data_IF_366079804880
#
_entry.id   IF_366079804880
#
_cell.length_a   1.000
_cell.length_b   1.000
_cell.length_c   1.000
_cell.angle_alpha   90.00
_cell.angle_beta   90.00
_cell.angle_gamma   90.00
#
_symmetry.space_group_name_H-M   'P 1'
#
loop_
_entity.id
_entity.type
_entity.pdbx_description
1 polymer ?
#
# COMPACT_ATOMS: atom_id res chain seq x y z
N UNK A 1 17.07 -59.11 3.29
CA UNK A 1 15.48 -59.08 3.85
C UNK A 1 15.32 -57.86 4.55
N UNK A 2 15.69 -56.35 4.36
CA UNK A 2 15.15 -55.63 3.16
C UNK A 2 12.94 -55.68 3.28
N UNK A 3 12.32 -54.61 4.17
CA UNK A 3 11.94 -54.30 4.17
C UNK A 3 11.46 -52.87 3.75
N UNK A 4 11.46 -52.15 2.98
CA UNK A 4 11.49 -50.87 2.19
C UNK A 4 10.18 -50.18 3.18
N UNK A 5 10.40 -48.84 3.32
CA UNK A 5 9.12 -48.32 4.03
C UNK A 5 8.29 -47.63 2.49
N UNK A 6 7.57 -47.29 1.81
CA UNK A 6 6.85 -47.16 0.73
C UNK A 6 6.49 -45.84 1.05
N UNK A 7 7.33 -44.55 0.30
CA UNK A 7 7.03 -43.33 0.12
C UNK A 7 5.95 -42.98 -0.68
N UNK A 8 5.46 -41.89 -0.22
CA UNK A 8 4.36 -41.18 -1.51
C UNK A 8 4.26 -41.37 -2.42
N UNK A 9 2.70 -41.93 -2.45
CA UNK A 9 1.86 -41.34 -3.63
C UNK A 9 0.07 -40.80 -3.00
N UNK A 10 0.22 -39.76 -3.91
CA UNK A 10 -1.24 -39.29 -3.69
C UNK A 10 -0.69 -37.46 -3.43
N UNK A 11 -0.27 -36.85 -3.78
CA UNK A 11 -0.12 -35.68 -3.90
C UNK A 11 -0.90 -35.04 -4.91
N UNK A 12 -2.51 -35.48 -4.96
CA UNK A 12 -3.07 -34.36 -5.80
C UNK A 12 -2.33 -33.31 -5.76
N UNK A 13 -2.32 -33.15 -7.34
CA UNK A 13 -1.41 -31.46 -7.35
C UNK A 13 -3.14 -30.43 -7.80
N UNK A 14 -3.27 -29.45 -6.72
CA UNK A 14 -4.03 -29.08 -6.82
C UNK A 14 -3.89 -27.83 -8.37
N UNK A 15 -4.59 -28.09 -9.09
CA UNK A 15 -4.64 -27.92 -10.14
C UNK A 15 -5.17 -26.16 -9.91
N UNK A 16 -4.02 -25.12 -10.11
CA UNK A 16 -4.59 -23.47 -9.85
C UNK A 16 -5.13 -23.30 -10.98
N UNK A 17 -6.18 -22.70 -11.28
CA UNK A 17 -6.53 -22.67 -12.81
C UNK A 17 -5.42 -21.48 -13.02
N UNK A 18 -4.88 -22.00 -14.10
CA UNK A 18 -4.13 -20.81 -15.03
C UNK A 18 -5.35 -19.91 -15.74
N UNK A 19 -5.77 -18.59 -14.77
CA UNK A 19 -6.22 -17.85 -15.92
C UNK A 19 -6.02 -17.39 -17.02
N UNK A 20 -5.99 -17.69 -18.38
CA UNK A 20 -5.86 -17.74 -19.40
C UNK A 20 -7.03 -16.98 -19.81
N UNK A 21 -6.53 -15.31 -20.32
CA UNK A 21 -7.66 -14.57 -20.75
C UNK A 21 -8.28 -13.74 -20.15
N UNK A 22 -7.51 -12.84 -18.68
CA UNK A 22 -8.42 -11.47 -18.33
C UNK A 22 -7.37 -10.48 -19.32
N UNK A 23 -8.19 -9.36 -19.43
CA UNK A 23 -7.11 -8.17 -19.72
C UNK A 23 -6.29 -7.70 -18.70
N UNK A 24 -4.89 -7.23 -19.10
CA UNK A 24 -3.79 -7.17 -18.49
C UNK A 24 -4.31 -5.98 -17.33
N UNK A 25 -4.55 -6.88 -16.15
CA UNK A 25 -5.29 -6.13 -14.80
C UNK A 25 -3.98 -6.05 -14.23
N UNK A 26 -3.69 -5.28 -13.76
CA UNK A 26 -2.12 -5.05 -13.01
C UNK A 26 -2.54 -6.11 -11.56
N UNK A 27 -1.92 -6.31 -11.23
CA UNK A 27 -2.35 -7.33 -9.90
C UNK A 27 -1.99 -6.02 -8.83
N UNK A 28 -2.80 -6.25 -7.13
CA UNK A 28 -2.97 -5.72 -6.64
C UNK A 28 -1.36 -5.05 -5.90
N UNK A 29 -0.36 -6.12 -6.18
CA UNK A 29 0.96 -6.12 -5.63
C UNK A 29 1.55 -4.54 -6.62
N UNK A 30 1.49 -4.92 -8.16
CA UNK A 30 1.63 -4.30 -8.84
C UNK A 30 1.33 -2.75 -8.71
N UNK A 31 -0.35 -2.16 -8.88
CA UNK A 31 -0.71 -1.13 -8.00
C UNK A 31 0.13 -0.67 -6.88
N UNK A 32 0.50 -1.21 -6.28
CA UNK A 32 0.83 -1.01 -5.04
C UNK A 32 2.51 -0.12 -5.28
N UNK A 33 3.60 -1.18 -6.13
CA UNK A 33 4.65 -0.59 -6.76
C UNK A 33 4.07 0.80 -7.23
N UNK A 34 3.66 1.28 -8.46
CA UNK A 34 3.12 1.98 -8.85
C UNK A 34 2.96 3.73 -8.43
N UNK A 35 1.87 3.17 -7.45
CA UNK A 35 1.78 3.99 -6.22
C UNK A 35 3.24 4.50 -5.61
N UNK A 36 3.63 3.68 -5.61
CA UNK A 36 5.27 3.72 -4.57
C UNK A 36 6.41 4.70 -5.50
N UNK A 37 6.27 4.38 -6.77
CA UNK A 37 7.46 4.90 -7.65
C UNK A 37 6.79 6.24 -8.10
N UNK A 38 5.03 6.75 -8.21
CA UNK A 38 4.24 7.64 -8.50
C UNK A 38 5.13 8.80 -7.46
N UNK A 39 5.18 8.53 -5.39
CA UNK A 39 5.68 8.97 -5.10
C UNK A 39 6.84 9.35 -4.80
N UNK A 40 7.89 8.59 -5.40
CA UNK A 40 9.45 8.49 -5.52
C UNK A 40 9.43 9.78 -6.40
N UNK A 41 8.75 9.94 -7.55
CA UNK A 41 8.37 10.87 -8.58
C UNK A 41 8.39 12.17 -8.43
N UNK A 42 7.34 12.19 -7.12
CA UNK A 42 7.06 13.52 -6.56
C UNK A 42 7.98 14.05 -5.53
N UNK A 43 8.97 13.56 -4.86
CA UNK A 43 9.67 13.66 -3.70
C UNK A 43 10.85 14.12 -4.84
N UNK A 44 11.21 13.99 -5.71
CA UNK A 44 12.15 14.58 -7.23
C UNK A 44 11.65 15.75 -7.32
N UNK A 45 10.56 15.44 -7.95
CA UNK A 45 10.12 17.16 -8.09
C UNK A 45 9.91 18.12 -7.51
N UNK A 46 9.93 18.01 -6.24
CA UNK A 46 10.11 18.78 -4.65
C UNK A 46 11.22 18.67 -4.48
N UNK A 47 12.13 18.46 -4.66
CA UNK A 47 13.48 18.39 -3.91
C UNK A 47 14.67 19.72 -4.24
N UNK A 48 14.37 20.67 -3.42
CA UNK A 48 15.69 21.93 -3.44
C UNK A 48 15.52 22.82 -4.30
N UNK A 49 17.11 23.07 -4.85
CA UNK A 49 16.95 23.96 -5.99
C UNK A 49 16.20 23.14 -7.23
N UNK A 50 16.04 22.26 -7.61
CA UNK A 50 15.47 21.54 -8.52
C UNK A 50 13.79 21.20 -8.38
N UNK A 51 13.35 21.96 -7.57
CA UNK A 51 11.69 22.15 -6.98
C UNK A 51 10.87 22.93 -8.22
N UNK A 52 9.65 21.97 -8.80
CA UNK A 52 9.44 22.59 -9.63
C UNK A 52 8.16 23.29 -9.20
N UNK A 53 8.27 23.81 -7.67
CA UNK A 53 7.32 24.40 -6.90
C UNK A 53 8.22 25.96 -7.07
N UNK A 54 6.99 26.74 -7.38
CA UNK A 54 7.50 28.50 -7.51
C UNK A 54 6.79 29.18 -7.33
N UNK A 55 5.43 29.10 -6.95
CA UNK A 55 4.10 29.83 -6.06
C UNK A 55 3.54 28.79 -4.60
N UNK A 56 2.88 29.53 -3.79
CA UNK A 56 2.50 29.02 -2.63
C UNK A 56 1.37 28.11 -3.23
N UNK A 57 1.14 28.31 -4.54
CA UNK A 57 -0.34 27.66 -5.05
C UNK A 57 0.47 26.47 -5.40
N UNK A 58 1.74 26.10 -5.96
CA UNK A 58 1.70 24.88 -5.61
C UNK A 58 2.16 23.84 -5.03
N UNK A 59 2.09 24.23 -3.63
CA UNK A 59 2.31 23.53 -2.93
C UNK A 59 0.93 23.21 -1.98
N UNK A 60 -0.02 24.06 -2.32
CA UNK A 60 -1.17 23.77 -2.26
C UNK A 60 -2.01 22.28 -3.43
N UNK A 61 -1.89 23.21 -4.06
CA UNK A 61 -2.03 22.04 -6.09
C UNK A 61 -0.99 20.21 -5.60
N UNK A 62 -0.24 20.20 -4.86
CA UNK A 62 0.24 19.22 -4.33
C UNK A 62 0.03 18.42 -3.23
N UNK A 63 -0.42 19.39 -2.26
CA UNK A 63 -0.93 18.71 -0.66
C UNK A 63 -2.42 18.26 -1.38
N UNK A 64 -2.98 18.68 -1.56
CA UNK A 64 -4.84 18.52 -2.27
C UNK A 64 -4.48 16.77 -2.40
N UNK A 65 -3.64 16.26 -4.16
CA UNK A 65 -3.97 14.82 -4.16
C UNK A 65 -3.10 14.47 -2.93
N UNK A 66 -2.51 14.71 -1.90
CA UNK A 66 -2.10 13.95 -1.02
C UNK A 66 -2.78 13.54 0.42
N UNK A 67 -4.01 14.76 0.59
CA UNK A 67 -4.97 14.17 1.30
C UNK A 67 -5.96 13.02 0.51
N UNK A 68 -6.03 12.91 -0.36
CA UNK A 68 -6.75 11.71 -1.30
C UNK A 68 -6.02 10.37 -1.05
N UNK A 69 -5.02 10.75 -1.71
CA UNK A 69 -4.35 9.25 -0.99
C UNK A 69 -4.30 8.84 0.35
N UNK A 70 -3.91 9.18 1.08
CA UNK A 70 -3.99 9.64 2.44
C UNK A 70 -5.25 8.78 2.63
N UNK A 71 -6.38 9.63 2.46
CA UNK A 71 -8.14 8.98 2.73
C UNK A 71 -8.50 8.09 2.27
N UNK A 72 -7.33 6.91 0.88
CA UNK A 72 -8.03 6.07 0.35
C UNK A 72 -7.13 4.94 1.07
N UNK A 73 -6.12 4.89 2.20
CA UNK A 73 -4.71 4.20 2.44
C UNK A 73 -5.31 3.38 3.44
N UNK A 74 -6.70 3.55 4.80
CA UNK A 74 -7.71 2.87 5.32
C UNK A 74 -8.20 1.70 4.89
N UNK A 75 -9.01 1.90 3.66
CA UNK A 75 -9.60 1.21 2.81
C UNK A 75 -8.67 0.05 2.06
N UNK A 76 -7.76 0.31 1.83
CA UNK A 76 -6.23 -0.63 1.24
C UNK A 76 -6.35 -1.58 2.39
N UNK A 77 -6.12 -1.22 3.49
CA UNK A 77 -5.61 -1.51 4.87
C UNK A 77 -6.34 -2.50 5.02
N UNK A 78 -7.85 -2.02 5.41
CA UNK A 78 -8.63 -2.95 5.71
C UNK A 78 -8.83 -4.05 4.91
N UNK A 79 -8.78 -4.21 3.42
CA UNK A 79 -9.44 -5.24 2.34
C UNK A 79 -8.15 -6.07 2.82
N UNK A 80 -6.73 -5.84 2.82
CA UNK A 80 -5.89 -6.54 3.30
C UNK A 80 -6.01 -7.05 4.51
N UNK A 81 -6.47 -6.60 5.75
CA UNK A 81 -6.66 -7.57 6.66
C UNK A 81 -8.06 -8.99 6.82
N UNK A 82 -8.83 -8.24 6.17
CA UNK A 82 -10.06 -9.44 5.86
C UNK A 82 -9.83 -10.01 4.95
N UNK A 83 -8.25 -10.12 4.11
CA UNK A 83 -7.67 -11.23 3.54
C UNK A 83 -6.93 -11.97 4.63
N UNK A 84 -6.11 -11.40 5.33
CA UNK A 84 -5.77 -12.56 6.76
C UNK A 84 -6.25 -12.99 7.40
N UNK A 85 -7.69 -12.98 7.40
CA UNK A 85 -8.68 -12.94 8.41
C UNK A 85 -9.06 -14.69 7.39
N UNK A 86 -9.35 -14.44 6.00
CA UNK A 86 -9.02 -15.56 5.28
C UNK A 86 -8.13 -16.70 5.40
N UNK A 87 -7.03 -16.23 5.42
CA UNK A 87 -5.94 -16.93 5.30
C UNK A 87 -5.97 -17.56 6.97
N UNK A 88 -6.32 -17.16 8.27
CA UNK A 88 -6.43 -17.58 9.43
C UNK A 88 -7.16 -18.83 9.71
N UNK A 89 -8.73 -18.97 8.74
CA UNK A 89 -9.52 -19.98 8.82
C UNK A 89 -8.37 -21.07 8.29
N UNK A 90 -7.64 -21.03 6.83
CA UNK A 90 -6.59 -21.94 6.57
C UNK A 90 -5.56 -22.47 7.66
N UNK A 91 -5.32 -21.72 8.44
CA UNK A 91 -4.31 -22.48 9.36
C UNK A 91 -5.21 -23.43 9.80
N UNK A 92 -6.11 -24.04 10.26
CA UNK A 92 -6.88 -25.17 11.20
C UNK A 92 -7.06 -26.37 9.90
N UNK A 93 -7.04 -26.19 8.78
CA UNK A 93 -6.48 -26.97 7.51
C UNK A 93 -5.41 -27.30 7.10
N UNK A 94 -5.01 -26.74 7.85
CA UNK A 94 -2.69 -27.01 7.37
C UNK A 94 -2.70 -26.42 5.98
N UNK A 95 -3.30 -25.44 5.30
CA UNK A 95 -3.38 -24.69 4.00
C UNK A 95 -2.37 -23.28 4.39
N UNK A 96 -1.87 -23.04 5.42
CA UNK A 96 -1.31 -21.85 5.37
C UNK A 96 -0.25 -22.16 6.52
N UNK A 97 1.09 -22.26 6.70
CA UNK A 97 1.87 -22.56 7.79
C UNK A 97 3.21 -21.68 7.86
N UNK A 98 4.22 -21.24 8.79
CA UNK A 98 5.13 -20.59 8.51
C UNK A 98 6.28 -20.94 9.15
N UNK A 99 7.20 -20.78 8.15
CA UNK A 99 8.85 -21.54 7.95
C UNK A 99 9.58 -21.35 9.58
N UNK A 100 9.20 -20.34 10.52
CA UNK A 100 9.12 -20.15 11.53
C UNK A 100 8.02 -19.82 12.75
N UNK A 101 7.98 -20.37 13.69
CA UNK A 101 6.72 -20.09 14.65
C UNK A 101 5.56 -20.18 14.27
N UNK A 102 4.56 -19.67 15.01
CA UNK A 102 3.32 -20.15 14.81
C UNK A 102 2.04 -19.10 13.60
N UNK A 103 1.68 -19.63 12.57
CA UNK A 103 1.35 -19.12 11.52
C UNK A 103 -0.02 -18.12 12.38
N UNK A 104 -0.68 -18.52 13.35
CA UNK A 104 -2.06 -17.87 13.63
C UNK A 104 -1.23 -16.30 14.31
N UNK A 105 -0.15 -16.74 15.60
CA UNK A 105 0.73 -15.65 15.79
C UNK A 105 1.16 -14.18 14.94
N UNK A 106 1.93 -14.86 13.69
CA UNK A 106 1.92 -13.91 12.85
C UNK A 106 0.23 -13.58 11.59
N UNK A 107 -0.06 -13.82 11.59
CA UNK A 107 -1.62 -13.65 11.05
C UNK A 107 -2.14 -12.28 11.94
N UNK A 108 -2.35 -12.47 13.27
CA UNK A 108 -2.58 -11.65 14.33
C UNK A 108 -1.57 -10.35 14.93
N UNK A 109 -0.51 -10.74 14.44
CA UNK A 109 0.94 -9.48 14.07
C UNK A 109 0.53 -8.37 12.98
N UNK A 110 0.14 -9.04 11.83
CA UNK A 110 0.04 -8.53 10.68
C UNK A 110 -1.07 -7.53 10.81
N UNK A 111 -2.51 -8.13 11.25
CA UNK A 111 -4.05 -7.49 11.50
C UNK A 111 -3.73 -6.53 12.17
N UNK A 112 -2.84 -6.41 13.17
CA UNK A 112 -2.65 -5.53 14.45
C UNK A 112 -1.75 -4.34 13.74
N UNK A 113 -1.23 -4.50 13.45
CA UNK A 113 -0.19 -3.69 12.37
C UNK A 113 -0.67 -2.94 11.03
N UNK A 114 -1.86 -3.27 10.60
CA UNK A 114 -2.74 -2.74 9.58
C UNK A 114 -3.27 -1.57 9.88
N UNK A 115 -4.51 -1.89 11.41
CA UNK A 115 -4.89 -1.17 12.01
C UNK A 115 -4.09 -0.14 12.81
N UNK A 116 -2.94 -0.28 12.83
CA UNK A 116 -2.37 0.68 13.03
C UNK A 116 -2.24 1.40 12.59
N UNK A 117 -2.06 1.05 11.28
CA UNK A 117 -1.64 1.46 9.43
C UNK A 117 -2.80 2.61 8.97
N UNK A 118 -4.20 2.09 10.04
CA UNK A 118 -5.34 2.83 9.73
C UNK A 118 -5.11 3.68 10.15
N UNK A 119 -4.95 4.04 11.58
CA UNK A 119 -5.56 4.85 12.40
C UNK A 119 -3.91 6.09 11.96
N UNK A 120 -2.60 5.67 11.59
CA UNK A 120 -1.92 6.32 11.42
C UNK A 120 -2.22 7.43 9.87
N UNK A 121 -2.57 6.76 9.11
CA UNK A 121 -3.40 7.32 7.69
C UNK A 121 -4.64 8.16 8.01
N UNK A 122 -5.38 7.94 8.74
CA UNK A 122 -6.73 8.77 9.43
C UNK A 122 -5.88 10.11 10.00
N UNK A 123 -4.98 9.81 10.58
CA UNK A 123 -4.29 10.84 11.29
C UNK A 123 -3.45 11.73 10.33
N UNK A 124 -2.25 11.17 9.31
CA UNK A 124 -1.82 12.14 8.21
C UNK A 124 -3.12 12.48 7.53
N UNK A 125 -4.19 11.95 6.87
CA UNK A 125 -5.28 12.78 6.36
C UNK A 125 -5.30 13.67 6.89
N UNK A 126 -5.57 14.14 8.67
CA UNK A 126 -6.16 15.53 9.18
C UNK A 126 -5.09 16.36 9.25
N UNK A 127 -3.91 16.05 9.36
CA UNK A 127 -2.80 16.90 8.97
C UNK A 127 -2.52 17.42 7.73
N UNK A 128 -2.56 16.75 6.67
CA UNK A 128 -2.44 17.23 5.57
C UNK A 128 -3.59 18.31 4.85
N UNK A 129 -5.16 18.22 5.38
CA UNK A 129 -6.30 18.67 5.25
C UNK A 129 -5.93 19.99 5.82
N UNK A 130 -5.32 20.04 7.12
CA UNK A 130 -5.12 21.37 7.63
C UNK A 130 -4.55 22.41 6.85
N UNK A 131 -2.96 21.64 6.67
CA UNK A 131 -1.96 22.11 5.72
C UNK A 131 -2.55 22.31 4.32
N UNK A 132 -3.27 21.64 3.76
CA UNK A 132 -4.26 22.13 2.26
C UNK A 132 -4.96 23.41 2.94
N UNK A 133 -5.74 23.37 4.21
CA UNK A 133 -6.55 24.85 4.29
C UNK A 133 -5.76 25.79 4.64
N UNK A 134 -4.29 25.64 5.63
CA UNK A 134 -3.24 26.63 5.41
C UNK A 134 -2.58 27.35 4.69
N UNK A 135 -2.45 26.76 3.37
CA UNK A 135 -2.18 27.04 1.94
C UNK A 135 -2.99 27.56 1.04
N UNK A 136 -4.09 27.57 1.50
CA UNK A 136 -5.52 28.65 0.19
C UNK A 136 -5.47 29.53 0.53
N UNK A 137 -5.09 30.23 1.63
CA UNK A 137 -4.74 31.75 1.90
C UNK A 137 -3.71 32.53 1.09
N UNK A 138 -2.68 31.84 0.78
CA UNK A 138 -1.54 32.12 0.57
C UNK A 138 -1.83 32.68 -0.86
N UNK A 139 -1.30 34.08 -1.24
CA UNK A 139 -0.74 34.23 -2.43
C UNK A 139 0.76 34.91 -2.52
N UNK A 140 1.53 34.76 -4.07
CA UNK A 140 2.19 35.38 -3.99
C UNK A 140 2.18 37.23 -4.38
N UNK A 141 2.84 37.87 -3.68
CA UNK A 141 2.95 39.34 -3.95
C UNK A 141 4.16 39.79 -4.09
N UNK A 142 4.80 38.93 -4.90
CA UNK A 142 6.88 39.22 -4.95
C UNK A 142 6.98 39.92 -6.39
N UNK A 143 7.47 39.89 -6.88
CA UNK A 143 8.40 40.33 -8.71
C UNK A 143 8.26 39.01 -9.49
N UNK A 144 6.84 39.03 -10.52
CA UNK A 144 7.42 37.68 -11.36
C UNK A 144 8.84 37.85 -12.25
N UNK A 145 9.71 37.23 -11.81
CA UNK A 145 11.00 37.03 -12.85
C UNK A 145 10.17 36.66 -14.20
N UNK A 146 10.61 37.56 -15.22
CA UNK A 146 10.08 37.15 -17.06
C UNK A 146 11.16 35.97 -17.48
N UNK A 147 11.89 35.15 -16.21
CA UNK A 147 12.36 33.96 -17.26
C UNK A 147 11.52 32.40 -16.25
N UNK A 148 10.47 32.32 -17.56
CA UNK A 148 10.14 30.85 -16.81
C UNK A 148 9.38 30.58 -18.13
#
# INVERSE_FOLDING_TARGET
MTAANPRLRGAVAVDHPTTRDRPDTDTPGALADRAAEAIRALNHATLGDRSQLSFPGDAYAVVGPLVNLARRLPQSFDQLAEFLDVLDALVRTGYVAADRGDPSEHLATARSALTSATSAAQTLMQYLDLTHRALGPLGWSGPLTDDQ
#
